data_IF_883566610632
#
_entry.id   IF_883566610632
#
_cell.length_a   1.000
_cell.length_b   1.000
_cell.length_c   1.000
_cell.angle_alpha   90.00
_cell.angle_beta   90.00
_cell.angle_gamma   90.00
#
_symmetry.space_group_name_H-M   'P 1'
#
loop_
_entity.id
_entity.type
_entity.pdbx_description
1 polymer ?
#
# COMPACT_ATOMS: atom_id res chain seq x y z
N UNK A 1 22.18 -10.17 -15.64
CA UNK A 1 21.83 -9.04 -16.04
C UNK A 1 21.28 -8.81 -14.32
N UNK A 2 22.11 -7.72 -13.19
CA UNK A 2 22.23 -7.43 -12.14
C UNK A 2 20.82 -6.71 -11.81
N UNK A 3 19.85 -7.11 -11.47
CA UNK A 3 18.34 -6.18 -11.61
C UNK A 3 18.76 -5.61 -9.94
N UNK A 4 18.87 -4.16 -9.98
CA UNK A 4 19.23 -3.41 -8.67
C UNK A 4 17.68 -3.43 -7.55
N UNK A 5 16.86 -4.24 -8.48
CA UNK A 5 15.56 -3.59 -7.56
C UNK A 5 15.07 -4.89 -7.15
N UNK A 6 15.84 -6.14 -6.49
CA UNK A 6 15.51 -7.30 -6.12
C UNK A 6 15.15 -6.50 -4.58
N UNK A 7 15.93 -5.78 -4.25
CA UNK A 7 15.69 -5.70 -2.45
C UNK A 7 14.97 -4.38 -2.28
N UNK A 8 14.32 -3.80 -3.36
CA UNK A 8 12.87 -3.12 -3.74
C UNK A 8 11.85 -3.74 -3.34
N UNK A 9 11.44 -4.14 -3.60
CA UNK A 9 10.49 -6.09 -4.72
C UNK A 9 10.74 -6.06 -2.95
N UNK A 10 11.69 -6.79 -2.30
CA UNK A 10 11.85 -7.46 -1.10
C UNK A 10 11.01 -6.62 -0.07
N UNK A 11 11.52 -5.12 0.09
CA UNK A 11 10.96 -4.21 1.04
C UNK A 11 9.65 -4.09 0.68
N UNK A 12 8.70 -4.25 -0.36
CA UNK A 12 8.10 -3.92 -0.65
C UNK A 12 7.07 -5.36 -0.01
N UNK A 13 7.66 -6.74 -0.35
CA UNK A 13 6.88 -7.85 -0.08
C UNK A 13 6.76 -7.58 1.84
N UNK A 14 8.19 -7.05 2.45
CA UNK A 14 7.91 -7.03 3.77
C UNK A 14 6.86 -5.78 4.29
N UNK A 15 6.77 -4.84 3.63
CA UNK A 15 5.89 -4.22 3.88
C UNK A 15 4.27 -4.63 3.65
N UNK A 16 3.87 -5.51 2.98
CA UNK A 16 2.50 -6.24 2.36
C UNK A 16 2.42 -7.12 3.79
N UNK A 17 2.91 -8.13 3.98
CA UNK A 17 3.45 -8.89 5.21
C UNK A 17 2.66 -8.25 6.26
N UNK A 18 3.64 -7.15 6.55
CA UNK A 18 3.61 -6.30 8.31
C UNK A 18 1.66 -5.77 7.75
N UNK A 19 1.67 -5.13 6.82
CA UNK A 19 -0.46 -4.61 6.58
C UNK A 19 -1.02 -5.98 7.40
N UNK A 20 -0.79 -7.09 6.27
CA UNK A 20 -1.48 -7.97 6.78
C UNK A 20 -1.71 -8.20 8.07
N UNK A 21 -0.36 -8.34 8.70
CA UNK A 21 -0.39 -8.83 10.16
C UNK A 21 -1.27 -7.81 11.16
N UNK A 22 -1.07 -6.29 10.73
CA UNK A 22 -1.47 -5.34 11.36
C UNK A 22 -3.16 -5.34 11.03
N UNK A 23 -3.44 -5.68 9.81
CA UNK A 23 -4.40 -5.04 9.38
C UNK A 23 -5.41 -6.28 10.19
N UNK A 24 -5.02 -7.65 10.08
CA UNK A 24 -5.43 -8.97 11.04
C UNK A 24 -5.47 -8.86 12.34
N UNK A 25 -5.04 -8.22 13.34
CA UNK A 25 -4.95 -7.91 14.32
C UNK A 25 -5.81 -6.97 14.55
N UNK A 26 -6.25 -6.00 13.59
CA UNK A 26 -6.94 -5.10 14.03
C UNK A 26 -8.55 -4.90 13.39
N UNK A 27 -8.63 -6.01 12.41
CA UNK A 27 -10.13 -6.92 12.84
C UNK A 27 -10.23 -7.62 14.16
N UNK A 28 -9.42 -8.33 14.49
CA UNK A 28 -10.00 -9.31 15.64
C UNK A 28 -10.19 -8.22 16.80
N UNK A 29 -9.27 -7.35 16.93
CA UNK A 29 -9.43 -6.17 17.99
C UNK A 29 -10.40 -5.03 17.69
N UNK A 30 -11.23 -5.26 16.64
CA UNK A 30 -12.20 -3.85 16.60
C UNK A 30 -11.79 -2.68 16.57
N UNK A 31 -10.58 -2.20 16.55
CA UNK A 31 -10.11 -1.12 16.84
C UNK A 31 -9.32 -0.32 15.31
N UNK A 32 -10.85 0.38 14.91
CA UNK A 32 -10.91 1.22 14.02
C UNK A 32 -9.71 2.14 13.59
N UNK A 33 -9.44 3.02 14.89
CA UNK A 33 -8.11 3.16 14.31
C UNK A 33 -6.89 2.65 13.67
N UNK A 34 -6.66 1.54 14.23
CA UNK A 34 -5.82 0.53 13.60
C UNK A 34 -6.14 -0.25 12.28
N UNK A 35 -7.49 -0.30 12.04
CA UNK A 35 -7.65 -0.59 10.67
C UNK A 35 -7.12 0.70 9.84
N UNK A 36 -8.21 1.94 10.34
CA UNK A 36 -7.30 2.95 9.45
C UNK A 36 -5.97 3.16 9.09
N UNK A 37 -5.11 2.89 9.94
CA UNK A 37 -3.32 2.93 9.96
C UNK A 37 -2.96 2.27 9.03
N UNK A 38 -3.85 1.16 9.06
CA UNK A 38 -2.97 -0.25 8.10
C UNK A 38 -3.28 -0.06 6.17
N UNK A 39 -4.96 0.77 6.32
CA UNK A 39 -5.02 1.32 5.33
C UNK A 39 -3.94 2.31 4.36
N UNK A 40 -3.78 3.21 5.48
CA UNK A 40 -3.22 4.19 4.55
C UNK A 40 -1.45 3.68 4.99
N UNK A 41 -1.14 2.60 5.54
CA UNK A 41 0.32 2.00 4.94
C UNK A 41 0.00 1.61 3.92
N UNK A 42 -0.68 1.22 3.51
CA UNK A 42 -1.14 0.08 2.56
C UNK A 42 -0.76 0.94 0.95
N UNK A 43 -1.51 2.24 1.29
CA UNK A 43 -1.80 3.10 0.26
C UNK A 43 -0.29 3.79 -0.30
N UNK A 44 0.45 4.22 1.21
CA UNK A 44 1.92 4.81 1.17
C UNK A 44 2.75 3.74 0.39
N UNK A 45 2.78 2.38 0.59
CA UNK A 45 3.08 1.21 0.16
C UNK A 45 3.00 1.26 -1.75
N UNK A 46 1.73 1.55 -2.29
CA UNK A 46 1.22 1.49 -3.30
C UNK A 46 2.38 2.70 -3.70
N UNK A 47 2.06 3.60 -3.62
CA UNK A 47 2.77 5.34 -3.77
C UNK A 47 3.83 4.66 -4.28
N UNK A 48 4.83 4.22 -2.89
CA UNK A 48 6.26 3.63 -3.07
C UNK A 48 6.47 2.89 -4.10
N UNK A 49 5.72 2.09 -5.12
CA UNK A 49 5.83 1.27 -5.83
C UNK A 49 5.77 1.76 -7.36
N UNK A 50 4.83 2.19 -7.12
CA UNK A 50 4.44 3.24 -8.42
C UNK A 50 5.67 4.37 -8.85
N UNK A 51 6.46 5.18 -7.71
CA UNK A 51 7.30 5.51 -7.85
C UNK A 51 8.69 4.58 -8.70
N UNK A 52 8.92 3.66 -8.08
CA UNK A 52 9.50 2.62 -8.52
C UNK A 52 9.40 2.43 -10.30
N UNK A 53 8.05 2.09 -10.46
CA UNK A 53 7.70 1.61 -11.92
C UNK A 53 7.69 2.59 -12.55
N UNK A 54 7.70 3.98 -12.29
CA UNK A 54 8.14 5.16 -13.29
C UNK A 54 9.52 5.19 -13.32
N UNK A 55 10.07 4.83 -12.49
CA UNK A 55 11.42 5.08 -12.56
C UNK A 55 12.57 3.81 -13.32
N UNK A 56 11.42 2.93 -13.50
CA UNK A 56 11.95 1.67 -14.79
C UNK A 56 11.20 1.80 -15.74
N UNK A 57 11.16 2.79 -16.56
CA UNK A 57 9.90 3.54 -17.90
C UNK A 57 9.13 1.87 -17.81
N UNK A 58 8.23 1.68 -16.68
CA UNK A 58 7.43 0.86 -17.13
C UNK A 58 6.11 1.93 -16.78
N UNK A 59 5.80 3.23 -17.40
CA UNK A 59 4.69 4.13 -16.78
C UNK A 59 3.90 3.85 -16.86
N UNK A 60 2.87 2.53 -17.33
CA UNK A 60 1.59 1.72 -17.73
C UNK A 60 1.42 0.95 -16.55
N UNK A 61 1.97 0.69 -15.66
CA UNK A 61 2.06 -0.01 -14.61
C UNK A 61 2.08 0.97 -13.40
N UNK A 62 3.03 1.89 -13.05
CA UNK A 62 3.36 3.07 -12.33
C UNK A 62 1.93 3.88 -12.17
N UNK A 63 0.94 4.03 -13.30
CA UNK A 63 -0.11 4.34 -13.36
C UNK A 63 -1.42 3.71 -12.61
N UNK A 64 -1.21 2.36 -13.07
CA UNK A 64 -2.33 1.62 -12.37
C UNK A 64 -1.96 1.29 -10.78
N UNK A 65 -1.04 1.34 -10.03
CA UNK A 65 -0.38 1.47 -8.63
C UNK A 65 -0.78 2.53 -8.27
N UNK A 66 -0.42 4.03 -9.18
CA UNK A 66 -0.70 5.03 -8.26
C UNK A 66 -2.45 5.28 -8.31
N UNK A 67 -3.56 4.84 -9.06
CA UNK A 67 -4.68 4.87 -9.26
C UNK A 67 -5.36 3.74 -8.26
N UNK A 68 -4.45 2.82 -7.60
CA UNK A 68 -4.97 1.90 -6.69
C UNK A 68 -4.33 2.48 -5.37
N UNK A 69 -3.80 3.39 -5.18
CA UNK A 69 -3.21 3.92 -4.16
C UNK A 69 -4.33 4.62 -3.94
N UNK A 70 -4.54 6.11 -4.45
CA UNK A 70 -6.01 6.44 -4.56
C UNK A 70 -7.18 6.07 -4.32
N UNK A 71 -7.51 4.96 -4.83
CA UNK A 71 -8.92 4.39 -4.41
C UNK A 71 -8.63 3.82 -3.04
N UNK A 72 -8.12 3.37 -2.57
CA UNK A 72 -7.70 2.89 -1.67
C UNK A 72 -7.96 3.98 -0.27
N UNK A 73 -7.08 5.42 -0.38
CA UNK A 73 -6.99 5.99 0.21
C UNK A 73 -8.10 6.91 0.61
N UNK A 74 -9.09 6.86 -0.92
CA UNK A 74 -10.66 7.46 -0.70
C UNK A 74 -11.62 6.49 0.05
N UNK A 75 -11.66 5.76 -0.16
CA UNK A 75 -11.97 4.41 0.46
C UNK A 75 -12.16 4.43 1.92
N UNK A 76 -10.91 4.18 2.28
CA UNK A 76 -10.46 4.23 3.55
C UNK A 76 -10.78 6.07 4.04
N UNK A 77 -10.62 6.92 3.54
CA UNK A 77 -11.28 8.37 3.79
C UNK A 77 -12.58 8.33 3.77
N UNK A 78 -13.53 7.48 3.14
CA UNK A 78 -15.08 7.66 3.01
C UNK A 78 -15.51 6.85 4.00
N UNK A 79 -15.04 5.79 4.32
CA UNK A 79 -15.15 4.70 5.31
C UNK A 79 -15.07 5.36 7.07
N UNK A 80 -14.04 6.09 7.42
CA UNK A 80 -13.75 6.92 8.49
C UNK A 80 -14.70 8.13 8.05
N UNK A 81 -15.25 8.98 7.42
CA UNK A 81 -16.44 9.80 7.37
C UNK A 81 -17.78 8.69 7.73
N UNK A 82 -18.21 7.78 7.26
CA UNK A 82 -19.40 7.41 7.44
C UNK A 82 -20.17 6.57 8.83
N UNK A 83 -19.07 6.18 9.67
CA UNK A 83 -18.72 5.42 10.74
C UNK A 83 -18.54 6.46 12.23
#
# INVERSE_FOLDING_TARGET
MRHPFEKFIRLELLSIVCVILFGLIALIQGYLLLIFLSLYLLAIGLLCNAMIEWYTHQSASAGKQVLRAIMIFLFTTYLMFLL
#
